data_IF_153612490102
#
_entry.id   IF_153612490102
#
_cell.length_a   1.000
_cell.length_b   1.000
_cell.length_c   1.000
_cell.angle_alpha   90.00
_cell.angle_beta   90.00
_cell.angle_gamma   90.00
#
_symmetry.space_group_name_H-M   'P 1'
#
loop_
_entity.id
_entity.type
_entity.pdbx_description
1 polymer ?
#
# COMPACT_ATOMS: atom_id res chain seq x y z
N UNK A 1 3.31 7.01 6.04
CA UNK A 1 3.92 5.88 5.76
C UNK A 1 2.85 4.77 6.14
N UNK A 2 2.17 4.64 7.32
CA UNK A 2 1.01 3.54 7.42
C UNK A 2 0.07 3.57 6.53
N UNK A 3 -0.86 4.58 5.62
CA UNK A 3 -1.71 4.25 4.64
C UNK A 3 -0.56 3.36 3.59
N UNK A 4 0.50 2.99 3.19
CA UNK A 4 1.16 1.82 2.73
C UNK A 4 1.39 0.66 3.29
N UNK A 5 1.38 1.05 4.68
CA UNK A 5 2.17 -0.54 5.21
C UNK A 5 0.95 -0.99 5.94
N UNK A 6 0.29 -0.88 6.60
CA UNK A 6 -0.81 -0.96 7.50
C UNK A 6 -2.25 -2.05 6.41
N UNK A 7 -2.09 -3.01 6.67
CA UNK A 7 -3.27 -3.38 5.80
C UNK A 7 -4.32 -3.45 5.75
N UNK A 8 -5.43 -2.87 7.18
CA UNK A 8 -6.23 -2.02 7.03
C UNK A 8 -6.62 -0.92 6.57
N UNK A 9 -5.37 0.06 6.66
CA UNK A 9 -5.09 1.31 6.23
C UNK A 9 -4.95 1.24 4.49
N UNK A 10 -4.38 0.17 3.63
CA UNK A 10 -4.38 -0.59 2.46
C UNK A 10 -6.26 -0.46 1.91
N UNK A 11 -6.61 -1.66 2.18
CA UNK A 11 -8.16 -1.66 2.32
C UNK A 11 -8.85 -0.67 1.87
N UNK A 12 -8.32 0.54 2.84
CA UNK A 12 -9.67 1.53 3.28
C UNK A 12 -9.20 2.45 1.73
N UNK A 13 -7.88 2.56 1.52
CA UNK A 13 -7.77 3.25 -0.08
C UNK A 13 -7.45 2.36 -1.30
N UNK A 14 -8.05 1.46 -1.48
CA UNK A 14 -8.11 0.35 -2.19
C UNK A 14 -9.00 -0.72 -2.11
N UNK A 15 -10.14 0.34 -2.38
CA UNK A 15 -11.69 -0.43 -1.99
C UNK A 15 -11.36 -1.57 -2.71
N UNK A 16 -10.97 -1.79 -3.87
CA UNK A 16 -11.17 -2.98 -4.66
C UNK A 16 -10.46 -4.27 -4.53
N UNK A 17 -9.74 -4.31 -3.13
CA UNK A 17 -9.25 -5.56 -2.78
C UNK A 17 -9.41 -5.83 -1.26
N UNK A 18 -9.66 -6.91 -1.17
CA UNK A 18 -10.15 -7.49 0.04
C UNK A 18 -8.87 -8.53 0.54
N UNK A 19 -8.91 -8.92 1.87
CA UNK A 19 -8.13 -10.16 2.73
C UNK A 19 -6.86 -9.77 2.63
N UNK A 20 -6.29 -8.44 2.97
CA UNK A 20 -4.83 -7.93 2.65
C UNK A 20 -3.73 -8.40 3.99
N UNK A 21 -2.89 -8.79 3.22
CA UNK A 21 -1.75 -9.15 4.36
C UNK A 21 -0.42 -8.48 3.89
N UNK A 22 0.21 -7.85 5.03
CA UNK A 22 1.07 -6.70 4.52
C UNK A 22 2.61 -6.96 5.88
N UNK A 23 3.43 -7.17 5.41
CA UNK A 23 4.79 -7.15 6.09
C UNK A 23 5.49 -6.31 5.63
N UNK A 24 5.94 -5.10 6.38
CA UNK A 24 6.83 -3.74 5.87
C UNK A 24 8.13 -3.99 6.39
N UNK A 25 9.00 -5.01 5.57
CA UNK A 25 10.25 -5.35 5.45
C UNK A 25 10.60 -6.09 4.53
N UNK A 26 12.04 -6.41 3.96
CA UNK A 26 12.64 -6.85 2.88
C UNK A 26 12.31 -7.95 3.08
N UNK A 27 11.95 -8.84 2.56
CA UNK A 27 11.60 -10.45 2.52
C UNK A 27 10.14 -10.42 3.08
N UNK A 28 9.09 -9.75 3.77
CA UNK A 28 7.77 -9.61 3.83
C UNK A 28 6.84 -10.09 2.75
N UNK A 29 5.75 -11.07 3.31
CA UNK A 29 4.73 -10.86 2.43
C UNK A 29 3.76 -10.14 2.34
N UNK A 30 3.41 -10.14 1.15
CA UNK A 30 2.14 -9.02 0.56
C UNK A 30 1.52 -10.00 -0.22
N UNK A 31 -0.07 -10.01 0.37
CA UNK A 31 -1.05 -11.00 -0.50
C UNK A 31 -2.17 -10.26 0.22
N UNK A 32 -2.90 -10.61 -0.98
CA UNK A 32 -4.49 -9.85 -1.43
C UNK A 32 -5.21 -10.32 -2.26
N UNK A 33 -6.62 -10.26 -2.11
CA UNK A 33 -7.43 -10.78 -3.12
C UNK A 33 -7.86 -9.64 -3.87
N UNK A 34 -8.27 -9.84 -5.15
CA UNK A 34 -8.41 -8.98 -6.67
C UNK A 34 -9.33 -9.50 -6.82
N UNK A 35 -10.77 -8.82 -6.81
CA UNK A 35 -12.03 -9.82 -7.51
C UNK A 35 -12.04 -9.90 -9.05
N UNK A 36 -11.12 -9.14 -9.61
CA UNK A 36 -11.05 -9.25 -11.03
C UNK A 36 -9.96 -10.01 -11.56
N UNK A 37 -8.91 -10.27 -10.95
CA UNK A 37 -7.70 -10.98 -11.20
C UNK A 37 -7.47 -11.93 -10.64
N UNK A 38 -8.00 -12.14 -9.42
CA UNK A 38 -8.38 -13.68 -8.32
C UNK A 38 -7.19 -13.11 -7.24
N UNK A 39 -6.58 -14.07 -6.57
CA UNK A 39 -5.74 -14.48 -5.08
C UNK A 39 -4.54 -13.79 -5.84
N UNK A 40 -4.10 -12.48 -5.45
CA UNK A 40 -2.66 -12.10 -5.58
C UNK A 40 -1.45 -12.22 -4.36
N UNK A 41 -0.51 -12.97 -4.71
CA UNK A 41 0.72 -13.10 -3.59
C UNK A 41 2.31 -12.73 -4.14
N UNK A 42 2.80 -11.96 -3.20
CA UNK A 42 3.97 -11.97 -3.22
C UNK A 42 5.19 -11.25 -2.03
N UNK A 43 6.23 -10.45 -2.29
CA UNK A 43 6.96 -10.22 -1.30
C UNK A 43 7.55 -8.82 -1.69
N UNK A 44 7.64 -8.37 -0.42
CA UNK A 44 8.56 -6.60 -0.29
C UNK A 44 9.90 -7.25 -0.71
N UNK A 45 10.72 -6.32 -1.47
CA UNK A 45 11.89 -6.30 -2.28
C UNK A 45 12.46 -5.57 -1.40
N UNK A 46 12.18 -4.14 -1.54
CA UNK A 46 12.57 -2.76 -0.91
C UNK A 46 11.90 -2.06 0.15
N UNK A 47 12.45 -1.88 1.15
CA UNK A 47 11.77 -0.70 2.33
C UNK A 47 12.71 0.02 2.85
N UNK A 48 12.39 1.48 2.33
CA UNK A 48 13.24 2.47 3.30
C UNK A 48 11.73 3.37 3.58
N UNK A 49 11.65 3.26 4.87
CA UNK A 49 10.87 4.15 5.45
C UNK A 49 10.64 5.61 4.90
N UNK A 50 9.28 5.92 4.53
CA UNK A 50 9.35 7.10 4.32
C UNK A 50 9.84 7.71 2.89
N UNK A 51 10.64 6.62 2.18
CA UNK A 51 11.08 6.66 0.83
C UNK A 51 11.08 5.96 -0.34
N UNK A 52 11.08 4.43 0.12
CA UNK A 52 10.44 3.56 -1.16
C UNK A 52 9.81 2.28 -0.55
N UNK A 53 8.90 2.00 -1.17
CA UNK A 53 8.79 0.43 -1.02
C UNK A 53 7.92 -0.07 -2.47
N UNK A 54 9.27 -1.30 -2.71
CA UNK A 54 8.94 -2.25 -3.94
C UNK A 54 8.98 -3.39 -3.61
N UNK A 55 7.53 -4.13 -4.34
CA UNK A 55 7.10 -4.67 -3.98
C UNK A 55 7.42 -5.94 -5.20
N UNK A 56 7.36 -7.51 -5.32
CA UNK A 56 7.70 -8.35 -6.58
C UNK A 56 6.03 -9.20 -6.33
N UNK A 57 5.53 -9.22 -7.16
CA UNK A 57 4.30 -10.72 -7.15
C UNK A 57 4.63 -11.45 -7.86
N UNK A 58 4.14 -12.81 -7.95
CA UNK A 58 4.35 -14.10 -8.21
C UNK A 58 2.94 -14.49 -9.73
N UNK A 59 1.67 -14.11 -9.75
CA UNK A 59 0.75 -14.02 -10.26
C UNK A 59 0.10 -13.04 -10.10
N UNK A 60 -1.53 -12.66 -11.49
CA UNK A 60 -2.43 -11.97 -11.75
C UNK A 60 -2.20 -10.55 -11.13
N UNK A 61 -0.97 -10.06 -11.46
CA UNK A 61 -0.66 -8.76 -11.04
C UNK A 61 0.74 -8.21 -11.54
N UNK A 62 1.05 -6.93 -11.88
CA UNK A 62 2.49 -6.79 -12.60
C UNK A 62 3.69 -7.50 -11.77
N UNK A 63 4.72 -7.68 -12.24
CA UNK A 63 5.28 -8.77 -11.82
C UNK A 63 6.00 -7.50 -10.60
N UNK A 64 6.55 -5.96 -10.92
CA UNK A 64 7.18 -5.16 -9.90
C UNK A 64 5.96 -4.15 -9.81
N UNK A 65 5.88 -3.77 -8.32
CA UNK A 65 5.07 -2.63 -8.64
C UNK A 65 6.27 -1.83 -7.76
N UNK A 66 6.39 -0.82 -7.41
CA UNK A 66 7.73 0.25 -6.77
C UNK A 66 6.19 1.75 -6.38
N UNK A 67 6.34 2.41 -5.36
CA UNK A 67 6.15 3.61 -4.31
C UNK A 67 7.45 4.33 -4.25
N UNK A 68 7.30 5.74 -4.90
CA UNK A 68 8.58 6.16 -4.22
C UNK A 68 7.87 7.74 -3.30
N UNK A 69 8.51 8.08 -2.87
CA UNK A 69 7.79 9.16 -1.95
C UNK A 69 8.86 10.40 -1.83
N UNK A 70 8.46 11.75 -2.34
CA UNK A 70 9.01 12.62 -2.45
C UNK A 70 8.74 13.93 -1.78
N UNK A 71 9.38 14.24 -0.75
CA UNK A 71 9.06 15.43 0.39
C UNK A 71 8.74 16.58 -0.96
N UNK A 72 7.80 17.38 -0.97
CA UNK A 72 7.41 18.46 -1.76
C UNK A 72 6.87 19.78 -1.21
N UNK A 73 7.14 20.74 -1.38
CA UNK A 73 6.12 22.16 -1.16
C UNK A 73 4.73 21.53 -0.87
N UNK A 74 4.38 21.83 0.46
CA UNK A 74 2.64 21.52 0.48
C UNK A 74 2.53 19.62 0.17
N UNK A 75 3.48 19.17 0.27
CA UNK A 75 2.89 17.87 0.61
C UNK A 75 3.92 16.43 0.12
N UNK A 76 3.82 15.76 -0.13
CA UNK A 76 3.91 14.66 -0.84
C UNK A 76 3.81 14.06 -2.11
N UNK A 77 4.68 13.92 -2.91
CA UNK A 77 4.67 13.46 -4.16
C UNK A 77 5.08 11.65 -4.14
N UNK A 78 4.03 11.47 -4.43
CA UNK A 78 4.12 9.44 -4.44
C UNK A 78 4.18 8.90 -6.50
N UNK A 79 5.26 9.01 -6.30
CA UNK A 79 5.76 8.03 -8.00
C UNK A 79 5.30 6.94 -7.89
N UNK A 80 4.33 5.93 -8.97
CA UNK A 80 4.17 4.78 -8.61
C UNK A 80 4.85 4.24 -10.13
N UNK A 81 5.06 3.07 -9.93
CA UNK A 81 6.02 2.21 -11.05
C UNK A 81 5.87 0.79 -11.31
N UNK A 82 4.90 0.40 -12.40
CA UNK A 82 4.38 -0.77 -12.62
C UNK A 82 5.12 -1.45 -13.76
N UNK A 83 6.07 -2.57 -13.33
CA UNK A 83 7.05 -3.21 -14.39
C UNK A 83 6.61 -5.05 -14.74
N UNK A 84 6.53 -5.11 -15.63
CA UNK A 84 6.64 -6.70 -15.88
C UNK A 84 5.07 -7.08 -16.29
N UNK A 85 4.40 -7.18 -16.78
CA UNK A 85 2.60 -7.51 -16.89
C UNK A 85 2.65 -9.06 -16.99
N UNK A 86 3.95 -9.66 -17.34
CA UNK A 86 3.55 -11.43 -18.06
C UNK A 86 3.39 -11.75 -17.47
N UNK A 87 2.84 -11.66 -15.59
CA UNK A 87 2.57 -12.85 -14.90
C UNK A 87 1.21 -12.75 -14.93
N UNK A 88 0.26 -11.41 -15.58
CA UNK A 88 -1.53 -11.59 -15.67
C UNK A 88 -1.94 -12.59 -16.75
N UNK A 89 -3.06 -13.21 -16.07
CA UNK A 89 -3.66 -14.67 -17.16
C UNK A 89 -4.39 -13.91 -18.31
N UNK A 90 -5.31 -12.50 -18.07
CA UNK A 90 -5.55 -12.23 -19.63
C UNK A 90 -5.03 -11.04 -19.61
N UNK A 91 -3.50 -11.17 -20.26
CA UNK A 91 -2.56 -9.41 -20.21
C UNK A 91 -3.36 -8.09 -20.99
N UNK A 92 -3.85 -8.53 -22.35
CA UNK A 92 -4.46 -8.01 -23.52
C UNK A 92 -5.44 -6.70 -23.00
N UNK A 93 -6.41 -7.92 -21.90
CA UNK A 93 -7.82 -6.95 -21.39
C UNK A 93 -7.58 -6.76 -20.19
N UNK A 94 -6.75 -7.54 -19.15
CA UNK A 94 -6.40 -7.22 -17.76
C UNK A 94 -5.26 -5.80 -17.32
N UNK A 95 -4.82 -5.47 -18.56
CA UNK A 95 -3.71 -4.37 -18.20
C UNK A 95 -4.24 -3.47 -18.25
N UNK A 96 -4.81 -2.88 -19.11
CA UNK A 96 -5.48 -1.32 -18.63
C UNK A 96 -6.48 -1.45 -17.61
N UNK A 97 -7.12 -2.20 -17.40
CA UNK A 97 -8.22 -2.15 -16.31
C UNK A 97 -7.42 -2.24 -15.10
N UNK A 98 -6.66 -3.02 -15.06
CA UNK A 98 -5.66 -3.03 -13.26
C UNK A 98 -4.75 -1.35 -13.47
N UNK A 99 -4.63 -0.68 -14.60
CA UNK A 99 -3.70 0.22 -14.16
C UNK A 99 -5.10 1.49 -14.01
N UNK A 100 -6.37 1.63 -14.23
CA UNK A 100 -7.13 1.81 -14.26
C UNK A 100 -7.70 2.26 -12.84
N UNK A 101 -8.26 1.21 -12.02
CA UNK A 101 -8.48 0.13 -11.18
C UNK A 101 -7.04 0.98 -10.27
N UNK A 102 -5.87 0.90 -10.19
CA UNK A 102 -4.32 1.83 -8.93
C UNK A 102 -4.82 3.05 -9.40
N UNK A 103 -5.16 3.84 -10.54
CA UNK A 103 -5.22 4.99 -10.73
C UNK A 103 -6.47 5.45 -9.81
N UNK A 104 -7.31 4.94 -9.79
CA UNK A 104 -8.77 5.07 -8.96
C UNK A 104 -8.48 5.07 -7.51
N UNK A 105 -7.51 4.12 -6.98
CA UNK A 105 -7.01 3.91 -5.37
C UNK A 105 -6.13 5.07 -5.51
N UNK A 106 -5.48 5.55 -5.80
CA UNK A 106 -4.51 6.47 -5.63
C UNK A 106 -5.01 7.93 -5.56
N UNK A 107 -6.12 8.06 -6.79
CA UNK A 107 -6.70 8.93 -6.00
C UNK A 107 -7.69 9.24 -4.67
N UNK A 108 -7.99 8.11 -4.10
CA UNK A 108 -8.91 7.99 -3.20
C UNK A 108 -7.66 7.88 -2.01
N UNK A 109 -6.76 7.34 -2.10
CA UNK A 109 -5.67 7.70 -1.06
C UNK A 109 -5.05 8.93 -1.29
N UNK A 110 -5.08 9.76 -1.75
CA UNK A 110 -4.59 10.97 -2.13
C UNK A 110 -5.91 12.26 -1.23
N UNK A 111 -7.55 11.95 -1.50
CA UNK A 111 -8.27 12.22 -0.57
C UNK A 111 -8.06 11.80 0.90
N UNK A 112 -8.10 10.93 0.89
CA UNK A 112 -7.97 10.72 2.35
C UNK A 112 -7.04 11.19 3.30
N UNK A 113 -5.85 11.38 2.58
CA UNK A 113 -4.38 11.64 2.98
C UNK A 113 -4.79 13.70 3.44
N UNK A 114 -5.37 13.83 2.47
CA UNK A 114 -5.69 15.51 2.35
C UNK A 114 -6.77 15.74 3.88
N UNK A 115 -7.49 14.73 3.81
CA UNK A 115 -8.73 14.59 5.14
C UNK A 115 -7.95 13.94 6.21
N UNK A 116 -6.58 14.12 6.41
CA UNK A 116 -6.13 13.36 7.76
C UNK A 116 -6.61 12.03 8.73
N UNK A 117 -7.18 11.19 7.41
CA UNK A 117 -7.59 9.61 7.68
C UNK A 117 -6.87 8.89 8.52
N UNK A 118 -5.36 9.13 8.25
CA UNK A 118 -4.20 8.31 8.34
C UNK A 118 -3.32 8.85 9.61
N UNK A 119 -3.66 9.88 10.66
CA UNK A 119 -3.36 10.61 11.51
C UNK A 119 -3.98 10.18 12.75
N UNK A 120 -4.67 9.76 12.71
CA UNK A 120 -5.69 9.01 13.82
C UNK A 120 -4.72 8.14 14.63
N UNK A 121 -3.88 7.41 13.96
CA UNK A 121 -3.32 5.96 14.53
C UNK A 121 -2.13 6.02 15.05
N UNK A 122 -1.06 7.32 15.28
CA UNK A 122 -0.09 8.19 15.84
C UNK A 122 -0.71 8.80 17.09
N UNK A 123 -1.58 9.62 17.07
CA UNK A 123 -2.08 10.26 18.15
C UNK A 123 -2.81 9.65 19.08
N UNK A 124 -3.71 8.12 18.79
CA UNK A 124 -3.70 7.25 20.27
C UNK A 124 -2.68 6.56 20.55
N UNK A 125 -1.71 5.99 19.92
CA UNK A 125 -0.16 5.18 20.12
C UNK A 125 0.40 6.11 21.22
N UNK A 126 0.57 7.77 20.98
CA UNK A 126 1.24 8.48 21.87
C UNK A 126 0.33 8.70 23.27
N UNK A 127 -0.84 8.68 22.98
CA UNK A 127 -1.72 8.85 24.20
C UNK A 127 -1.41 7.31 25.24
N UNK A 128 -1.86 6.73 24.37
CA UNK A 128 -1.78 4.94 25.40
C UNK A 128 -0.26 4.84 25.83
N UNK A 129 0.77 5.43 25.15
CA UNK A 129 2.18 5.37 25.78
C UNK A 129 2.67 6.17 27.00
N UNK A 130 1.87 7.38 26.38
CA UNK A 130 2.30 8.49 27.95
C UNK A 130 1.52 7.94 29.04
N UNK A 131 -0.30 7.35 29.01
CA UNK A 131 -0.83 6.55 29.95
C UNK A 131 0.07 5.43 30.64
N UNK A 132 1.05 4.67 29.59
CA UNK A 132 1.38 3.42 30.23
C UNK A 132 2.57 4.02 31.36
N UNK A 133 3.29 5.04 30.65
CA UNK A 133 4.31 5.70 31.60
C UNK A 133 4.03 6.08 32.61
N UNK A 134 2.98 6.12 33.41
CA UNK A 134 2.37 6.88 34.58
C UNK A 134 1.32 6.21 35.40
N UNK A 135 1.93 4.80 35.27
CA UNK A 135 1.22 3.72 36.34
C UNK A 135 2.95 3.52 36.83
N UNK A 136 3.10 3.90 38.12
CA UNK A 136 4.36 3.50 38.80
C UNK A 136 3.58 2.10 39.08
N UNK A 137 4.94 0.88 38.99
CA UNK A 137 4.44 -0.08 40.06
C UNK A 137 4.97 -0.28 41.44
#
# INVERSE_FOLDING_TARGET
>A
MEALTQAAAIERWFDAIDDVTFEARPGGRVAFRDPAFGAVEGSVTAWEPVIRLAMKFRANWPRLLEYRLTPVAGGTRLDVVQRDFTALRDRDFGIPGMIEHLDQALALLATLAKAGAFAVGAADLARTMREQLKTPN
#
